data_IF_087671520181
#
_entry.id   IF_087671520181
#
_cell.length_a   1.000
_cell.length_b   1.000
_cell.length_c   1.000
_cell.angle_alpha   90.00
_cell.angle_beta   90.00
_cell.angle_gamma   90.00
#
_symmetry.space_group_name_H-M   'P 1'
#
loop_
_entity.id
_entity.type
_entity.pdbx_description
1 polymer ?
#
# COMPACT_ATOMS: atom_id res chain seq x y z
N UNK A 1 17.03 -14.21 1.54
CA UNK A 1 15.80 -13.48 1.52
C UNK A 1 14.73 -14.18 0.83
N UNK A 2 13.73 -14.15 0.88
CA UNK A 2 13.07 -15.09 0.14
C UNK A 2 12.51 -14.48 -1.20
N UNK A 3 12.90 -14.51 -2.36
CA UNK A 3 12.52 -14.21 -3.60
C UNK A 3 11.31 -14.62 -3.75
N UNK A 4 9.98 -14.30 -4.16
CA UNK A 4 8.98 -14.83 -4.74
C UNK A 4 9.11 -15.97 -5.99
N UNK A 5 8.44 -16.90 -5.24
CA UNK A 5 8.51 -18.21 -6.75
C UNK A 5 8.09 -17.44 -8.06
N UNK A 6 8.22 -18.34 -8.76
CA UNK A 6 7.83 -17.75 -10.25
C UNK A 6 6.35 -18.17 -10.65
N UNK A 7 5.69 -18.67 -9.26
CA UNK A 7 4.12 -18.81 -9.35
C UNK A 7 3.30 -17.45 -8.76
N UNK A 8 4.15 -16.89 -7.95
CA UNK A 8 3.76 -16.14 -6.74
C UNK A 8 3.55 -14.46 -7.38
N UNK A 9 3.19 -14.15 -7.18
CA UNK A 9 3.07 -12.61 -7.61
C UNK A 9 2.61 -11.91 -6.54
N UNK A 10 3.06 -10.38 -6.26
CA UNK A 10 2.73 -9.50 -5.51
C UNK A 10 1.81 -8.35 -6.19
N UNK A 11 1.14 -7.61 -5.15
CA UNK A 11 0.49 -6.78 -5.44
C UNK A 11 0.67 -5.84 -4.40
N UNK A 12 1.03 -4.32 -4.68
CA UNK A 12 0.97 -3.14 -3.44
C UNK A 12 0.25 -1.55 -3.96
N UNK A 13 -0.53 -2.01 -2.96
CA UNK A 13 -1.93 -0.42 -3.87
C UNK A 13 -1.94 -0.08 -2.67
N UNK A 14 -1.98 1.52 -2.96
CA UNK A 14 -2.73 2.81 -2.57
C UNK A 14 -3.82 3.30 -2.00
N UNK A 15 -5.01 2.57 -1.16
CA UNK A 15 -5.97 3.06 -1.35
C UNK A 15 -6.57 4.38 -0.44
N UNK A 16 -7.48 5.42 -1.16
CA UNK A 16 -8.23 6.21 -0.79
C UNK A 16 -9.73 6.01 -0.38
N UNK A 17 -9.93 6.04 0.65
CA UNK A 17 -11.68 6.34 0.90
C UNK A 17 -11.73 7.11 1.47
N UNK A 18 -12.83 8.15 0.49
CA UNK A 18 -12.86 9.15 0.94
C UNK A 18 -12.08 10.36 0.55
N UNK A 19 -12.43 11.85 -0.13
CA UNK A 19 -11.85 12.20 -0.37
C UNK A 19 -12.50 13.53 0.12
N UNK A 20 -11.59 14.31 0.85
CA UNK A 20 -12.40 15.87 1.24
C UNK A 20 -11.56 17.28 0.13
N UNK A 21 -12.31 17.70 0.01
CA UNK A 21 -11.90 19.12 -1.13
C UNK A 21 -11.72 20.15 -0.54
N UNK A 22 -10.15 20.30 0.22
CA UNK A 22 -9.82 21.60 1.02
C UNK A 22 -9.83 22.79 -0.03
N UNK A 23 -9.07 22.65 -1.33
CA UNK A 23 -9.65 24.39 -1.75
C UNK A 23 -9.57 23.81 -3.45
N UNK A 24 -10.33 24.56 -4.48
CA UNK A 24 -10.07 24.01 -5.71
C UNK A 24 -9.63 25.60 -6.23
N UNK A 25 -8.99 25.27 -7.27
CA UNK A 25 -8.97 27.10 -8.60
C UNK A 25 -9.28 25.65 -9.89
N UNK A 26 -9.10 26.80 -11.06
CA UNK A 26 -9.77 26.64 -12.51
C UNK A 26 -9.83 24.96 -12.85
N UNK A 27 -8.05 24.24 -12.92
CA UNK A 27 -7.66 23.60 -13.20
C UNK A 27 -7.14 22.21 -12.03
N UNK A 28 -7.27 22.83 -10.68
CA UNK A 28 -6.65 21.49 -9.99
C UNK A 28 -7.73 22.06 -8.46
N UNK A 29 -7.65 21.00 -7.45
CA UNK A 29 -7.81 20.71 -5.99
C UNK A 29 -7.08 20.62 -5.38
N UNK A 30 -6.80 21.52 -3.89
CA UNK A 30 -6.35 20.75 -3.21
C UNK A 30 -7.38 19.41 -2.47
N UNK A 31 -6.83 18.35 -2.16
CA UNK A 31 -7.45 17.45 -1.48
C UNK A 31 -7.07 17.06 -0.19
N UNK A 32 -7.84 16.70 0.54
CA UNK A 32 -7.58 15.76 1.52
C UNK A 32 -8.16 14.12 2.03
N UNK A 33 -7.36 13.04 1.94
CA UNK A 33 -7.58 11.96 1.71
C UNK A 33 -8.28 11.88 3.00
N UNK A 34 -9.54 11.24 3.44
CA UNK A 34 -10.40 11.12 4.58
C UNK A 34 -10.11 9.93 5.14
N UNK A 35 -9.84 8.87 4.55
CA UNK A 35 -9.28 7.76 4.91
C UNK A 35 -8.14 7.23 3.63
N UNK A 36 -7.09 6.64 4.04
CA UNK A 36 -6.37 6.09 3.10
C UNK A 36 -5.42 4.75 4.02
N UNK A 37 -4.96 3.18 2.87
CA UNK A 37 -4.07 2.50 3.93
C UNK A 37 -3.78 2.07 2.79
N UNK A 38 -2.24 1.46 2.88
CA UNK A 38 -1.27 0.58 2.61
C UNK A 38 -2.04 -0.68 2.09
N UNK A 39 -2.16 -1.67 0.78
CA UNK A 39 -2.61 -2.84 0.53
C UNK A 39 -1.54 -3.67 0.24
N UNK A 40 -1.36 -5.16 0.53
CA UNK A 40 -0.29 -5.58 0.19
C UNK A 40 -1.29 -6.85 0.09
N UNK A 41 -0.63 -7.89 -1.22
CA UNK A 41 -1.32 -8.87 -0.98
C UNK A 41 -0.27 -9.87 -1.90
N UNK A 42 0.09 -11.23 -1.39
CA UNK A 42 1.03 -11.90 -2.36
C UNK A 42 -0.37 -13.22 -2.86
N UNK A 43 -0.03 -13.58 -4.03
CA UNK A 43 -1.11 -14.41 -4.32
C UNK A 43 -0.20 -15.69 -5.09
N UNK A 44 -0.63 -17.20 -5.39
CA UNK A 44 0.26 -18.09 -5.78
C UNK A 44 -0.62 -18.23 -6.93
N UNK A 45 -0.43 -18.77 -8.10
CA UNK A 45 -1.08 -19.35 -9.10
C UNK A 45 -0.30 -21.12 -9.24
N UNK A 46 -1.09 -21.94 -8.89
CA UNK A 46 -1.29 -23.69 -8.46
C UNK A 46 -1.10 -24.26 -9.56
N UNK A 47 -0.21 -25.37 -9.64
CA UNK A 47 -0.47 -25.78 -10.61
C UNK A 47 -1.75 -26.20 -11.84
N UNK A 48 -2.97 -26.46 -10.66
CA UNK A 48 -4.05 -26.34 -11.36
C UNK A 48 -4.72 -25.43 -12.07
N UNK A 49 -3.91 -23.72 -12.30
CA UNK A 49 -4.29 -22.69 -12.54
C UNK A 49 -5.10 -22.07 -11.42
N UNK A 50 -5.55 -22.12 -10.60
CA UNK A 50 -6.16 -21.51 -9.36
C UNK A 50 -5.22 -20.88 -8.68
N UNK A 51 -5.49 -19.41 -8.64
CA UNK A 51 -5.24 -18.30 -7.84
C UNK A 51 -5.35 -18.61 -6.35
N UNK A 52 -4.35 -18.49 -5.68
CA UNK A 52 -4.70 -18.71 -4.28
C UNK A 52 -4.15 -17.61 -3.46
N UNK A 53 -4.91 -16.85 -2.34
CA UNK A 53 -3.81 -15.48 -1.47
C UNK A 53 -3.03 -16.23 -0.68
N UNK A 54 -1.99 -16.14 -0.63
CA UNK A 54 -0.69 -15.89 0.22
C UNK A 54 -0.78 -15.33 1.52
N UNK A 55 -0.91 -14.18 1.87
CA UNK A 55 -0.60 -13.39 2.35
C UNK A 55 -1.74 -12.06 1.97
N UNK A 56 -2.15 -11.64 3.15
CA UNK A 56 -3.24 -9.99 2.97
C UNK A 56 -2.65 -9.03 3.64
N UNK A 57 -2.72 -8.06 3.61
CA UNK A 57 -2.27 -6.92 4.68
C UNK A 57 -3.03 -5.81 4.44
N UNK A 58 -3.65 -4.98 5.41
CA UNK A 58 -4.33 -3.56 5.18
C UNK A 58 -4.11 -3.04 6.04
N UNK A 59 -2.63 -1.41 6.18
CA UNK A 59 -2.57 -0.75 7.32
C UNK A 59 -2.92 0.16 6.77
N UNK A 60 -3.68 1.09 7.42
CA UNK A 60 -3.86 2.71 7.61
C UNK A 60 -2.87 3.39 7.99
N UNK A 61 -2.96 4.66 6.41
CA UNK A 61 -2.11 5.70 6.10
C UNK A 61 -1.51 6.01 7.48
N UNK A 62 -2.35 6.56 8.13
CA UNK A 62 -2.24 7.26 9.39
C UNK A 62 -1.38 6.68 10.83
N UNK A 63 -1.07 5.56 10.52
CA UNK A 63 -0.45 4.38 11.39
C UNK A 63 1.33 4.23 10.53
N UNK A 64 1.17 5.27 9.67
CA UNK A 64 2.29 4.96 8.86
C UNK A 64 2.87 6.26 8.41
N UNK A 65 2.43 7.12 7.43
CA UNK A 65 2.47 8.93 7.29
C UNK A 65 1.90 9.70 7.95
N UNK A 66 2.78 10.47 8.78
CA UNK A 66 2.02 11.85 9.48
C UNK A 66 2.26 11.35 10.89
N UNK A 67 3.06 10.30 11.46
CA UNK A 67 3.42 9.93 13.26
C UNK A 67 4.30 11.49 13.41
N UNK A 68 4.26 12.28 14.53
CA UNK A 68 5.01 13.30 15.02
C UNK A 68 6.08 12.99 15.32
N UNK A 69 6.25 11.91 15.82
CA UNK A 69 7.95 11.59 15.84
C UNK A 69 9.05 11.09 14.90
N UNK A 70 8.58 11.20 13.75
CA UNK A 70 9.50 11.23 12.43
C UNK A 70 9.31 10.14 12.15
N UNK A 71 8.90 8.86 12.25
CA UNK A 71 8.81 7.58 11.65
C UNK A 71 8.44 7.98 10.54
N UNK A 72 9.61 7.56 8.88
CA UNK A 72 9.22 7.23 8.02
C UNK A 72 8.54 6.15 7.40
N UNK A 73 7.42 6.11 6.95
CA UNK A 73 6.55 5.00 6.63
C UNK A 73 7.65 3.70 6.11
N UNK A 74 7.82 2.33 6.50
CA UNK A 74 8.64 1.67 5.37
C UNK A 74 7.33 0.49 5.41
N UNK A 75 7.86 0.20 4.44
CA UNK A 75 7.41 -1.09 3.61
C UNK A 75 7.88 -2.17 3.62
N UNK A 76 8.16 -3.55 4.28
CA UNK A 76 9.10 -4.27 3.90
C UNK A 76 8.85 -5.34 2.96
N UNK A 77 8.92 -5.51 2.21
CA UNK A 77 9.16 -6.91 0.67
C UNK A 77 10.28 -7.37 0.85
N UNK A 78 10.04 -8.30 1.94
CA UNK A 78 11.43 -9.38 2.04
C UNK A 78 11.93 -9.14 3.11
N UNK A 79 13.58 -8.64 2.78
CA UNK A 79 14.40 -7.81 3.96
C UNK A 79 14.73 -6.61 3.12
N UNK A 80 14.34 -5.78 1.96
CA UNK A 80 14.55 -4.80 1.59
C UNK A 80 13.22 -3.89 2.18
N UNK A 81 13.75 -2.84 2.52
CA UNK A 81 13.04 -2.02 3.09
C UNK A 81 12.60 -0.45 2.05
N UNK A 82 11.14 -0.48 1.91
CA UNK A 82 10.91 0.66 0.58
C UNK A 82 10.54 2.13 1.69
N UNK A 83 10.97 3.37 1.80
CA UNK A 83 10.45 4.37 2.12
C UNK A 83 9.56 4.95 1.09
N UNK A 84 8.38 5.15 1.55
CA UNK A 84 7.09 6.02 1.10
C UNK A 84 7.83 7.65 1.54
N UNK A 85 8.56 8.18 0.91
CA UNK A 85 8.20 9.96 1.20
C UNK A 85 7.43 10.49 1.04
N UNK A 86 6.68 11.18 1.64
CA UNK A 86 4.94 12.13 1.53
C UNK A 86 5.69 13.44 0.88
#
# INVERSE_FOLDING_TARGET
LGKLANSEELTLDIKFDGIEVVSEEDDHALVRPINGSIYLLITRTTDTGAVINLWEQSNPLNTIIGNPDGAVPVVRIGRTWFLTEG
#
